data_IF_582440843523
#
_entry.id   IF_582440843523
#
_cell.length_a   1.000
_cell.length_b   1.000
_cell.length_c   1.000
_cell.angle_alpha   90.00
_cell.angle_beta   90.00
_cell.angle_gamma   90.00
#
_symmetry.space_group_name_H-M   'P 1'
#
loop_
_entity.id
_entity.type
_entity.pdbx_description
1 polymer ?
#
# COMPACT_ATOMS: atom_id res chain seq x y z
N UNK A 1 13.91 3.04 -20.46
CA UNK A 1 13.84 1.93 -20.46
C UNK A 1 13.11 1.28 -19.66
N UNK A 2 12.62 0.50 -21.11
CA UNK A 2 11.36 -0.77 -20.64
C UNK A 2 11.70 -1.71 -19.83
N UNK A 3 11.09 -2.27 -18.68
CA UNK A 3 11.57 -3.12 -17.78
C UNK A 3 11.91 -4.79 -18.34
N UNK A 4 11.00 -5.03 -19.51
CA UNK A 4 11.28 -6.20 -20.63
C UNK A 4 12.56 -5.96 -21.31
N UNK A 5 13.39 -4.71 -21.80
CA UNK A 5 14.56 -4.51 -22.15
C UNK A 5 16.03 -4.50 -20.75
N UNK A 6 15.57 -4.24 -19.90
CA UNK A 6 15.98 -4.62 -18.52
C UNK A 6 16.88 -5.94 -18.60
N UNK A 7 15.00 -6.51 -18.43
CA UNK A 7 15.36 -8.23 -18.35
C UNK A 7 16.40 -8.63 -19.39
N UNK A 8 16.10 -8.33 -20.84
CA UNK A 8 16.79 -9.12 -21.44
C UNK A 8 18.42 -8.41 -21.46
N UNK A 9 18.59 -7.24 -21.01
CA UNK A 9 20.11 -6.59 -20.76
C UNK A 9 21.05 -7.25 -19.72
N UNK A 10 20.16 -8.16 -18.64
CA UNK A 10 20.06 -8.51 -17.21
C UNK A 10 20.69 -10.11 -17.54
N UNK A 11 20.22 -10.61 -18.95
CA UNK A 11 20.28 -11.59 -18.89
C UNK A 11 21.05 -12.26 -20.16
N UNK A 12 21.92 -10.94 -21.10
CA UNK A 12 22.77 -10.82 -21.48
C UNK A 12 24.30 -10.46 -20.97
N UNK A 13 24.24 -9.76 -20.02
CA UNK A 13 24.93 -9.03 -19.32
C UNK A 13 25.60 -8.12 -19.73
N UNK A 14 24.61 -7.22 -20.27
CA UNK A 14 24.79 -5.70 -21.40
C UNK A 14 24.07 -4.80 -20.37
N UNK A 15 24.48 -4.84 -19.03
CA UNK A 15 23.34 -3.73 -18.62
C UNK A 15 24.54 -2.56 -18.14
N UNK A 16 23.51 -1.06 -18.22
CA UNK A 16 24.23 0.04 -18.25
C UNK A 16 24.59 0.44 -16.93
N UNK A 17 26.42 0.82 -17.13
CA UNK A 17 26.75 0.77 -15.89
C UNK A 17 26.24 2.09 -15.03
N UNK A 18 25.10 2.85 -15.67
CA UNK A 18 24.35 3.47 -14.65
C UNK A 18 22.84 4.00 -14.52
N UNK A 19 22.04 3.48 -13.75
CA UNK A 19 20.66 2.92 -13.85
C UNK A 19 19.76 3.82 -12.92
N UNK A 20 19.02 3.86 -13.29
CA UNK A 20 17.72 4.76 -12.16
C UNK A 20 16.25 3.78 -12.12
N UNK A 21 15.86 3.38 -10.97
CA UNK A 21 15.22 2.82 -10.57
C UNK A 21 14.36 3.63 -9.68
N UNK A 22 12.66 4.09 -10.40
CA UNK A 22 11.50 4.74 -9.01
C UNK A 22 10.26 3.90 -10.01
N UNK A 23 9.41 4.09 -8.66
CA UNK A 23 7.99 3.64 -8.46
C UNK A 23 7.95 2.86 -7.46
N UNK A 24 6.59 2.56 -7.00
CA UNK A 24 6.00 2.59 -5.63
C UNK A 24 6.31 0.70 -5.65
N UNK A 25 6.74 0.24 -6.30
CA UNK A 25 6.72 -1.36 -6.29
C UNK A 25 8.27 -1.91 -5.70
N UNK A 26 8.77 -1.22 -4.62
CA UNK A 26 9.93 -1.14 -4.08
C UNK A 26 10.63 -2.56 -3.87
N UNK A 27 9.90 -3.68 -3.46
CA UNK A 27 10.42 -5.05 -3.54
C UNK A 27 10.55 -5.33 -4.69
N UNK A 28 9.99 -5.37 -5.73
CA UNK A 28 10.56 -5.47 -7.58
C UNK A 28 11.75 -5.17 -7.91
N UNK A 29 12.23 -3.87 -7.32
CA UNK A 29 13.22 -3.00 -7.26
C UNK A 29 14.59 -3.75 -6.68
N UNK A 30 14.39 -4.30 -5.21
CA UNK A 30 15.32 -4.78 -4.92
C UNK A 30 15.73 -6.77 -5.33
N UNK A 31 14.52 -7.21 -6.35
CA UNK A 31 15.00 -8.29 -6.95
C UNK A 31 15.56 -8.18 -8.19
N UNK A 32 15.10 -7.40 -8.75
CA UNK A 32 15.94 -6.58 -10.09
C UNK A 32 17.35 -6.34 -9.59
N UNK A 33 17.98 -5.42 -8.48
CA UNK A 33 19.40 -5.30 -8.23
C UNK A 33 19.90 -6.82 -7.64
N UNK A 34 19.26 -7.13 -7.33
CA UNK A 34 19.63 -8.52 -6.71
C UNK A 34 20.23 -9.72 -8.01
N UNK A 35 19.18 -9.67 -9.18
CA UNK A 35 18.94 -10.38 -10.50
C UNK A 35 20.55 -9.74 -11.27
N UNK A 36 20.82 -8.90 -10.84
CA UNK A 36 21.97 -7.88 -11.73
C UNK A 36 23.34 -8.89 -10.99
N UNK A 37 23.21 -8.43 -9.63
CA UNK A 37 24.54 -8.97 -8.94
C UNK A 37 25.10 -10.83 -9.19
N UNK A 38 23.63 -11.37 -8.76
CA UNK A 38 23.86 -12.88 -9.04
C UNK A 38 24.18 -13.41 -10.44
N UNK A 39 24.17 -12.14 -11.32
CA UNK A 39 24.18 -13.09 -12.72
C UNK A 39 25.68 -12.79 -13.45
N UNK A 40 26.75 -11.56 -12.68
CA UNK A 40 27.40 -12.06 -12.99
C UNK A 40 28.57 -11.69 -11.39
N UNK A 41 28.60 -12.32 -10.02
CA UNK A 41 29.46 -12.64 -9.02
C UNK A 41 29.93 -11.06 -8.34
N UNK A 42 28.55 -9.82 -8.74
CA UNK A 42 28.96 -8.65 -8.18
C UNK A 42 28.97 -8.22 -6.53
N UNK A 43 29.50 -7.24 -6.38
CA UNK A 43 29.58 -6.88 -5.13
C UNK A 43 28.58 -5.57 -4.75
N UNK A 44 27.75 -6.11 -4.14
CA UNK A 44 26.82 -4.99 -3.44
C UNK A 44 27.73 -4.05 -2.50
N UNK A 45 27.41 -2.82 -2.83
CA UNK A 45 28.07 -1.49 -2.09
C UNK A 45 26.37 -0.43 -1.62
N UNK A 46 26.36 -0.52 -0.14
CA UNK A 46 25.41 0.68 -0.10
C UNK A 46 25.70 1.67 0.42
N UNK A 47 25.34 3.36 -0.21
CA UNK A 47 26.13 3.93 0.51
C UNK A 47 25.19 5.50 0.45
N UNK A 48 25.23 6.12 0.96
CA UNK A 48 24.01 7.50 1.19
C UNK A 48 23.81 8.30 0.52
N UNK A 49 24.98 8.82 -0.69
CA UNK A 49 25.03 9.40 -1.87
C UNK A 49 25.81 9.31 -2.81
N UNK A 50 25.45 9.72 -3.97
CA UNK A 50 26.48 9.88 -5.58
C UNK A 50 27.88 10.07 -5.11
N UNK A 51 28.23 11.30 -4.50
CA UNK A 51 29.11 11.76 -4.03
C UNK A 51 30.39 10.70 -3.07
N UNK A 52 29.69 10.06 -2.38
CA UNK A 52 30.63 8.85 -1.91
C UNK A 52 30.41 7.84 -2.80
N UNK A 53 29.71 6.99 -3.71
CA UNK A 53 30.10 6.29 -4.76
C UNK A 53 31.29 6.85 -5.24
N UNK A 54 31.15 7.84 -5.76
CA UNK A 54 31.91 8.26 -6.54
C UNK A 54 33.67 8.32 -5.83
N UNK A 55 33.63 8.87 -4.53
CA UNK A 55 34.99 8.78 -3.83
C UNK A 55 35.26 7.59 -3.62
N UNK A 56 34.54 6.20 -3.16
CA UNK A 56 35.00 4.99 -2.82
C UNK A 56 34.95 4.29 -4.39
N UNK A 57 34.59 4.69 -5.34
CA UNK A 57 34.73 3.95 -7.10
C UNK A 57 36.56 4.96 -7.01
N UNK A 58 37.11 5.91 -6.66
CA UNK A 58 38.47 6.22 -6.68
C UNK A 58 39.29 6.12 -5.99
N UNK A 59 39.18 5.13 -4.72
CA UNK A 59 40.01 4.59 -3.92
C UNK A 59 40.70 3.32 -4.44
N UNK A 60 41.81 3.02 -4.25
CA UNK A 60 42.24 1.43 -4.65
C UNK A 60 42.13 0.50 -3.91
N UNK A 61 41.36 -0.44 -4.54
CA UNK A 61 41.08 -1.54 -3.94
C UNK A 61 41.87 -2.59 -4.28
N UNK A 62 42.37 -3.61 -2.74
CA UNK A 62 42.66 -4.73 -3.03
C UNK A 62 41.77 -5.90 -3.66
N UNK A 63 40.58 -5.81 -3.40
CA UNK A 63 39.34 -6.00 -3.95
C UNK A 63 39.06 -6.01 -5.77
N UNK A 64 39.61 -6.53 -6.45
CA UNK A 64 38.93 -7.13 -7.79
C UNK A 64 37.50 -7.07 -8.76
N UNK A 65 37.10 -7.55 -7.35
CA UNK A 65 35.36 -7.70 -7.84
C UNK A 65 34.63 -6.68 -8.52
N UNK A 66 33.51 -6.34 -9.64
CA UNK A 66 33.41 -5.26 -9.87
C UNK A 66 32.02 -4.83 -8.68
N UNK A 67 32.08 -3.60 -8.74
CA UNK A 67 31.36 -3.23 -7.54
C UNK A 67 29.71 -2.55 -8.04
N UNK A 68 28.49 -2.71 -7.35
CA UNK A 68 27.65 -2.29 -7.63
C UNK A 68 27.32 -1.12 -6.30
N UNK A 69 27.10 0.20 -6.95
CA UNK A 69 27.10 0.78 -5.73
C UNK A 69 25.67 1.34 -5.83
N UNK A 70 24.58 1.25 -4.87
CA UNK A 70 23.35 1.32 -4.64
C UNK A 70 23.13 2.68 -3.75
N UNK A 71 21.95 4.10 -4.46
CA UNK A 71 21.97 5.03 -3.51
C UNK A 71 20.35 5.02 -3.60
N UNK A 72 19.91 5.36 -1.93
CA UNK A 72 18.42 5.56 -1.81
C UNK A 72 18.22 6.91 -2.02
N UNK A 73 17.04 7.43 -2.80
CA UNK A 73 17.00 9.43 -1.92
C UNK A 73 17.86 10.02 -2.08
N UNK A 74 18.84 10.18 -2.61
CA UNK A 74 19.44 11.34 -2.95
C UNK A 74 18.99 12.17 -3.80
N UNK A 75 18.32 12.98 -3.35
CA UNK A 75 17.36 13.84 -4.20
C UNK A 75 18.18 15.37 -4.39
N UNK A 76 19.17 15.58 -3.85
CA UNK A 76 20.29 16.78 -3.98
C UNK A 76 20.65 16.42 -5.01
N UNK A 77 20.66 15.29 -5.20
CA UNK A 77 21.80 14.63 -6.99
C UNK A 77 20.83 15.43 -8.26
N UNK A 78 19.54 15.13 -7.93
CA UNK A 78 18.89 15.51 -9.16
C UNK A 78 18.64 16.95 -9.54
N UNK A 79 19.28 17.63 -8.89
CA UNK A 79 19.37 18.86 -8.80
C UNK A 79 20.42 19.61 -9.49
N UNK A 80 21.53 18.70 -9.62
CA UNK A 80 23.00 19.12 -10.35
C UNK A 80 23.33 18.58 -11.37
N UNK A 81 23.03 19.22 -12.52
CA UNK A 81 23.17 19.09 -13.91
C UNK A 81 24.39 18.66 -14.16
N UNK A 82 25.60 19.29 -14.03
CA UNK A 82 26.98 18.58 -14.06
C UNK A 82 27.19 17.73 -13.46
N UNK A 83 26.91 17.05 -12.32
CA UNK A 83 27.23 15.80 -11.88
C UNK A 83 26.95 14.44 -12.86
N UNK A 84 26.23 14.53 -13.57
CA UNK A 84 26.15 13.36 -14.20
C UNK A 84 26.74 13.04 -15.28
N UNK A 85 27.94 13.98 -16.02
CA UNK A 85 29.08 13.66 -16.51
C UNK A 85 30.26 13.27 -15.42
N UNK A 86 30.48 13.42 -14.78
CA UNK A 86 31.26 13.16 -13.86
C UNK A 86 30.72 11.72 -13.34
N UNK A 87 29.43 11.51 -13.18
CA UNK A 87 29.19 9.99 -12.71
C UNK A 87 29.36 9.34 -13.91
N UNK A 88 28.68 9.22 -14.93
CA UNK A 88 29.62 8.22 -16.38
C UNK A 88 30.97 8.34 -16.65
N UNK A 89 31.64 9.30 -16.00
CA UNK A 89 33.19 9.39 -16.49
C UNK A 89 33.80 8.17 -15.29
N UNK A 90 33.19 8.26 -13.97
CA UNK A 90 33.61 7.78 -13.07
C UNK A 90 33.41 6.31 -12.69
N UNK A 91 31.98 5.81 -13.08
CA UNK A 91 31.47 4.56 -12.89
C UNK A 91 31.83 3.71 -14.15
N UNK A 92 32.83 3.69 -14.95
CA UNK A 92 33.30 2.87 -16.36
C UNK A 92 33.62 1.43 -15.86
N UNK A 93 33.80 1.34 -14.40
CA UNK A 93 34.23 0.11 -14.17
C UNK A 93 33.42 -0.97 -13.42
N UNK A 94 32.92 0.24 -12.62
CA UNK A 94 31.67 -0.43 -11.45
C UNK A 94 30.14 0.35 -12.16
N UNK A 95 29.22 0.12 -11.74
CA UNK A 95 28.19 0.35 -11.59
C UNK A 95 27.52 0.70 -10.33
N UNK A 96 26.51 1.62 -10.69
CA UNK A 96 25.58 2.48 -9.40
C UNK A 96 24.19 2.72 -10.23
N UNK A 97 23.51 2.50 -9.28
CA UNK A 97 22.12 2.08 -9.19
C UNK A 97 21.18 3.00 -8.53
N UNK A 98 20.56 4.24 -8.83
CA UNK A 98 19.80 5.01 -8.24
C UNK A 98 18.48 4.44 -7.67
N UNK A 99 17.92 4.69 -6.41
CA UNK A 99 16.65 4.02 -6.16
C UNK A 99 15.79 5.29 -5.54
N UNK A 100 14.73 5.52 -6.50
CA UNK A 100 13.72 6.47 -5.56
C UNK A 100 12.14 6.07 -5.77
N UNK A 101 11.38 6.71 -4.79
CA UNK A 101 10.22 6.45 -4.81
C UNK A 101 9.34 7.10 -5.98
N UNK A 102 9.41 7.69 -6.26
CA UNK A 102 8.94 8.87 -7.01
C UNK A 102 9.94 9.79 -7.68
N UNK A 103 9.75 10.20 -9.09
CA UNK A 103 10.54 11.15 -9.68
C UNK A 103 9.61 11.70 -10.35
N UNK A 104 9.43 13.50 -10.71
CA UNK A 104 9.09 14.31 -10.97
C UNK A 104 9.47 13.90 -13.01
N UNK A 105 8.67 13.27 -13.52
CA UNK A 105 8.96 12.56 -15.45
C UNK A 105 9.19 13.90 -16.41
N UNK A 106 8.85 15.22 -15.44
CA UNK A 106 8.39 16.91 -16.39
C UNK A 106 10.38 17.42 -16.31
N UNK A 107 10.54 16.88 -15.05
CA UNK A 107 12.15 17.11 -14.98
C UNK A 107 13.10 17.35 -16.08
N UNK A 108 13.98 18.17 -15.99
CA UNK A 108 15.52 18.22 -17.34
C UNK A 108 16.16 17.28 -17.33
N UNK A 109 16.00 16.62 -16.30
CA UNK A 109 17.28 15.39 -15.82
C UNK A 109 16.53 14.12 -16.16
N UNK A 110 14.90 13.80 -15.34
CA UNK A 110 14.24 12.67 -15.70
C UNK A 110 14.54 12.54 -17.74
N UNK A 111 14.24 13.70 -18.68
CA UNK A 111 14.17 13.75 -19.93
C UNK A 111 15.31 13.36 -20.44
N UNK A 112 16.30 13.72 -19.88
CA UNK A 112 17.90 13.68 -20.80
C UNK A 112 18.67 12.44 -20.34
N UNK A 113 17.72 11.81 -19.16
CA UNK A 113 18.21 10.17 -18.89
C UNK A 113 17.56 9.02 -19.01
N UNK A 114 16.20 9.33 -19.66
CA UNK A 114 15.52 7.92 -20.13
C UNK A 114 15.81 7.06 -20.61
N UNK A 115 16.76 6.84 -21.29
CA UNK A 115 17.09 5.46 -21.29
C UNK A 115 17.90 4.39 -20.38
N UNK A 116 18.06 5.94 -19.29
CA UNK A 116 18.80 4.77 -17.88
C UNK A 116 17.41 4.72 -17.08
N UNK A 117 16.60 5.08 -16.76
CA UNK A 117 15.53 5.18 -16.48
C UNK A 117 14.77 4.24 -16.19
N UNK A 118 14.23 3.11 -15.17
CA UNK A 118 13.06 2.12 -15.47
C UNK A 118 11.96 2.55 -14.20
N UNK A 119 10.69 2.07 -14.41
CA UNK A 119 10.11 2.21 -13.70
C UNK A 119 9.43 1.35 -13.06
N UNK A 120 8.90 1.11 -11.85
CA UNK A 120 8.69 -0.18 -11.31
C UNK A 120 6.99 0.29 -10.35
N UNK A 121 6.03 0.43 -11.91
CA UNK A 121 4.35 1.05 -11.03
C UNK A 121 3.90 -0.22 -10.39
N UNK A 122 3.11 -0.15 -9.82
CA UNK A 122 2.37 -1.24 -9.59
C UNK A 122 1.55 -2.24 -10.49
N UNK A 123 2.23 -3.08 -10.05
CA UNK A 123 1.10 -4.54 -11.17
C UNK A 123 -0.72 -4.49 -10.74
N UNK A 124 -0.52 -4.91 -11.90
CA UNK A 124 -2.32 -5.41 -11.96
C UNK A 124 -2.44 -6.36 -11.34
N UNK A 125 -4.12 -6.54 -10.60
CA UNK A 125 -4.76 -7.77 -10.20
C UNK A 125 -4.43 -8.67 -10.93
N UNK A 126 -4.49 -8.81 -12.29
CA UNK A 126 -3.97 -10.43 -13.01
C UNK A 126 -2.80 -10.45 -12.74
N UNK A 127 -1.30 -9.86 -12.60
CA UNK A 127 -0.80 -10.24 -12.62
C UNK A 127 -0.32 -10.47 -11.44
N UNK A 128 -1.14 -9.59 -10.55
CA UNK A 128 -0.20 -10.30 -8.61
C UNK A 128 -1.22 -11.34 -8.41
N UNK A 129 -2.57 -12.21 -9.26
CA UNK A 129 -3.23 -13.05 -9.23
C UNK A 129 -2.23 -13.91 -9.32
N UNK A 130 -1.93 -14.17 -10.43
CA UNK A 130 -0.81 -15.47 -10.71
C UNK A 130 0.57 -15.35 -10.62
N UNK A 131 1.26 -14.15 -9.82
CA UNK A 131 2.18 -14.52 -8.84
C UNK A 131 1.82 -15.39 -7.36
N UNK A 132 0.55 -15.03 -7.14
CA UNK A 132 -0.25 -15.70 -5.79
C UNK A 132 -0.31 -17.57 -6.22
N UNK A 133 -1.14 -17.38 -7.43
CA UNK A 133 -1.58 -18.64 -7.49
C UNK A 133 0.08 -19.78 -7.84
N UNK A 134 0.94 -19.16 -8.32
CA UNK A 134 2.36 -19.60 -8.65
C UNK A 134 2.55 -20.08 -6.93
N UNK A 135 2.87 -19.56 -6.28
CA UNK A 135 3.35 -19.54 -4.99
C UNK A 135 1.89 -20.31 -3.67
N UNK A 136 0.88 -19.92 -4.27
CA UNK A 136 -0.28 -20.59 -3.05
C UNK A 136 -1.21 -21.04 -4.05
N UNK A 137 -1.16 -22.37 -5.31
CA UNK A 137 -1.93 -22.73 -6.47
C UNK A 137 -2.81 -23.44 -5.99
N UNK A 138 -3.73 -23.68 -4.92
CA UNK A 138 -4.55 -24.09 -4.09
C UNK A 138 -5.56 -23.08 -3.83
N UNK A 139 -4.96 -21.58 -3.78
CA UNK A 139 -5.46 -20.48 -2.93
C UNK A 139 -7.01 -20.40 -4.20
N UNK A 140 -8.33 -20.06 -3.65
CA UNK A 140 -8.93 -19.64 -4.42
C UNK A 140 -9.14 -18.37 -4.74
N UNK A 141 -10.32 -17.97 -5.97
CA UNK A 141 -9.80 -16.33 -6.63
C UNK A 141 -10.34 -15.82 -5.62
N UNK A 142 -11.68 -15.76 -4.55
CA UNK A 142 -11.89 -14.30 -3.69
C UNK A 142 -10.83 -14.61 -2.39
N UNK A 143 -9.95 -15.43 -2.03
CA UNK A 143 -8.98 -15.71 -1.11
C UNK A 143 -8.02 -14.61 -1.65
N UNK A 144 -7.77 -15.19 -2.72
CA UNK A 144 -6.09 -14.35 -3.74
C UNK A 144 -6.94 -12.86 -4.04
N UNK A 145 -8.22 -12.54 -4.41
CA UNK A 145 -8.47 -11.23 -4.55
C UNK A 145 -8.53 -10.48 -3.21
N UNK A 146 -9.10 -10.69 -1.79
CA UNK A 146 -8.70 -10.23 -0.44
C UNK A 146 -7.34 -10.31 -0.59
N UNK A 147 -6.44 -11.00 -0.59
CA UNK A 147 -5.37 -10.67 0.02
C UNK A 147 -4.24 -9.65 -1.04
N UNK A 148 -4.61 -9.33 -2.13
CA UNK A 148 -4.68 -8.30 -2.99
C UNK A 148 -5.21 -6.93 -2.45
N UNK A 149 -6.11 -6.92 -2.27
CA UNK A 149 -6.86 -5.62 -1.71
C UNK A 149 -5.98 -5.47 0.07
N UNK A 150 -6.11 -6.34 1.44
CA UNK A 150 -5.60 -6.50 2.22
C UNK A 150 -3.88 -5.72 2.07
N UNK A 151 -3.48 -5.65 1.09
CA UNK A 151 -1.99 -5.52 0.75
C UNK A 151 -1.91 -4.32 -0.28
N UNK A 152 -2.58 -3.59 -0.92
CA UNK A 152 -3.16 -2.83 -1.28
C UNK A 152 -1.94 -2.48 -2.45
N UNK A 153 -2.34 -3.38 -3.01
CA UNK A 153 -1.64 -4.12 -4.53
C UNK A 153 -0.28 -4.03 -4.36
N UNK A 154 0.73 -3.87 -2.92
CA UNK A 154 1.72 -4.22 -2.79
C UNK A 154 2.21 -5.39 -2.78
N UNK A 155 3.26 -5.89 -4.26
CA UNK A 155 3.68 -7.26 -4.17
C UNK A 155 4.58 -7.48 -2.74
N UNK A 156 5.23 -6.59 -2.46
CA UNK A 156 6.21 -6.74 -0.92
C UNK A 156 5.40 -7.14 -0.26
N UNK A 157 4.59 -6.59 0.26
CA UNK A 157 3.33 -7.10 1.02
C UNK A 157 2.52 -8.47 0.79
N UNK A 158 2.30 -8.78 -0.01
CA UNK A 158 1.99 -9.55 -0.43
C UNK A 158 2.75 -10.90 -0.10
N UNK A 159 4.06 -10.90 -0.63
CA UNK A 159 4.89 -12.00 -0.50
C UNK A 159 4.67 -12.10 1.15
N UNK A 160 5.16 -11.42 1.91
CA UNK A 160 4.97 -11.91 3.51
C UNK A 160 3.63 -12.29 4.01
N UNK A 161 2.86 -12.34 3.34
CA UNK A 161 1.44 -12.87 3.91
C UNK A 161 1.20 -14.33 3.29
N UNK A 162 2.03 -14.27 2.23
CA UNK A 162 2.41 -15.37 1.36
C UNK A 162 2.82 -16.28 2.47
N UNK A 163 4.11 -15.68 2.47
CA UNK A 163 4.62 -16.82 3.71
C UNK A 163 4.43 -17.01 4.82
N UNK A 164 3.18 -16.09 5.54
CA UNK A 164 2.67 -16.00 6.65
C UNK A 164 1.69 -17.71 6.61
N UNK A 165 0.74 -17.63 5.03
CA UNK A 165 0.19 -18.59 5.02
C UNK A 165 0.73 -20.02 4.62
N UNK A 166 2.18 -19.88 4.13
CA UNK A 166 2.73 -21.44 3.81
C UNK A 166 3.30 -22.15 5.59
N UNK A 167 3.54 -21.14 6.16
CA UNK A 167 3.88 -21.44 7.52
C UNK A 167 2.87 -21.89 8.46
N UNK A 168 1.72 -21.34 8.30
CA UNK A 168 0.59 -21.61 8.95
C UNK A 168 -0.11 -23.24 8.38
N UNK A 169 0.04 -23.22 7.12
CA UNK A 169 -0.42 -24.51 6.72
C UNK A 169 0.50 -25.64 6.61
N UNK A 170 1.84 -24.97 6.69
CA UNK A 170 3.03 -26.39 7.18
C UNK A 170 2.67 -27.47 8.99
N UNK A 171 2.05 -26.18 9.34
CA UNK A 171 1.88 -26.39 10.88
C UNK A 171 0.17 -26.68 11.30
N UNK A 172 -0.29 -26.80 9.85
CA UNK A 172 -1.99 -27.12 10.72
C UNK A 172 -2.38 -28.30 8.91
N UNK A 173 -1.50 -29.50 9.13
CA UNK A 173 -1.62 -30.04 7.53
C UNK A 173 -3.10 -30.81 7.42
N UNK A 174 -4.47 -30.78 8.30
CA UNK A 174 -5.17 -30.87 8.53
C UNK A 174 -6.38 -30.02 7.90
N UNK A 175 -5.82 -28.90 7.42
CA UNK A 175 -6.27 -27.78 6.62
C UNK A 175 -6.27 -27.61 4.92
N UNK A 176 -7.22 -27.06 4.23
CA UNK A 176 -6.78 -26.76 3.00
C UNK A 176 -6.07 -25.26 3.30
N UNK A 177 -5.87 -24.98 1.89
CA UNK A 177 -5.24 -23.45 1.68
C UNK A 177 -6.44 -22.54 2.30
N UNK A 178 -6.97 -22.52 1.60
CA UNK A 178 -8.17 -21.80 1.62
C UNK A 178 -9.07 -21.76 3.30
N UNK A 179 -9.20 -22.94 4.02
CA UNK A 179 -9.26 -22.80 5.56
C UNK A 179 -7.99 -21.98 5.88
N UNK A 180 -6.56 -22.16 5.53
CA UNK A 180 -6.04 -21.67 6.26
C UNK A 180 -5.99 -20.41 6.48
N UNK A 181 -5.94 -19.65 5.30
CA UNK A 181 -6.20 -18.29 5.00
C UNK A 181 -7.63 -17.80 5.29
N UNK A 182 -8.67 -18.71 5.65
CA UNK A 182 -9.75 -18.13 6.60
C UNK A 182 -9.69 -17.49 8.25
N UNK A 183 -8.69 -18.78 8.46
CA UNK A 183 -8.47 -18.48 9.74
C UNK A 183 -7.64 -17.63 10.31
N UNK A 184 -6.83 -17.45 9.62
CA UNK A 184 -5.92 -16.49 9.64
C UNK A 184 -6.86 -15.03 9.20
N UNK A 185 -7.58 -14.68 8.69
CA UNK A 185 -8.61 -13.68 8.52
C UNK A 185 -9.14 -13.35 9.40
N UNK A 186 -9.83 -14.24 9.78
CA UNK A 186 -10.77 -14.80 10.96
C UNK A 186 -9.91 -13.80 12.38
N UNK A 187 -8.46 -14.61 12.67
CA UNK A 187 -7.88 -14.32 13.63
C UNK A 187 -7.54 -13.02 13.31
N UNK A 188 -7.60 -12.47 12.60
CA UNK A 188 -6.84 -10.44 11.84
C UNK A 188 -5.38 -10.54 12.54
N UNK A 189 -5.01 -11.65 11.78
CA UNK A 189 -3.43 -11.81 11.59
C UNK A 189 -3.38 -11.17 9.97
N UNK A 190 -3.76 -10.80 9.15
CA UNK A 190 -3.13 -10.13 7.75
C UNK A 190 -2.94 -9.05 8.29
N UNK A 191 -1.90 -8.56 7.85
CA UNK A 191 -1.42 -7.39 8.02
C UNK A 191 -2.61 -6.17 7.39
N UNK A 192 -3.40 -5.26 7.85
CA UNK A 192 -3.98 -4.50 7.23
C UNK A 192 -3.76 -3.32 7.09
N UNK A 193 -3.77 -1.81 6.12
CA UNK A 193 -3.11 -0.76 6.31
C UNK A 193 -4.24 -0.13 7.77
N UNK A 194 -3.85 0.86 8.76
CA UNK A 194 -4.29 1.43 9.83
C UNK A 194 -6.42 1.63 8.99
N UNK A 195 -5.94 2.45 7.81
CA UNK A 195 -7.21 3.42 7.38
C UNK A 195 -8.45 2.22 6.81
N UNK A 196 -7.20 0.80 6.02
CA UNK A 196 -8.50 -0.51 5.64
C UNK A 196 -9.41 -0.96 6.63
N UNK A 197 -9.13 -0.91 7.90
CA UNK A 197 -9.74 -1.90 8.79
C UNK A 197 -10.75 -0.57 9.12
N UNK A 198 -10.27 0.73 9.48
CA UNK A 198 -11.09 1.62 9.62
C UNK A 198 -12.55 2.02 8.88
N UNK A 199 -12.14 1.80 7.63
CA UNK A 199 -13.28 1.98 6.38
C UNK A 199 -13.85 0.67 6.17
N UNK A 200 -13.67 -0.49 6.72
CA UNK A 200 -14.15 -1.61 6.59
C UNK A 200 -15.19 -1.69 7.96
N UNK A 201 -14.40 -1.33 8.95
CA UNK A 201 -15.54 -1.16 10.21
C UNK A 201 -16.74 0.00 9.92
N UNK A 202 -16.44 0.96 9.69
CA UNK A 202 -17.21 2.12 9.51
C UNK A 202 -18.38 1.94 7.84
N UNK A 203 -17.62 1.18 7.19
CA UNK A 203 -18.71 0.67 5.81
C UNK A 203 -20.02 -0.45 6.37
N UNK A 204 -19.07 -1.19 7.09
CA UNK A 204 -20.29 -2.18 7.99
C UNK A 204 -21.08 -1.38 8.69
N UNK A 205 -20.79 0.04 9.83
CA UNK A 205 -21.76 0.25 10.51
C UNK A 205 -22.86 0.94 9.44
N UNK A 206 -22.47 1.77 8.62
CA UNK A 206 -23.22 2.26 7.75
C UNK A 206 -23.84 1.37 6.58
N UNK A 207 -23.66 0.39 6.55
CA UNK A 207 -24.50 -0.71 5.79
C UNK A 207 -25.61 -1.14 7.17
N UNK A 208 -25.42 -0.88 8.24
CA UNK A 208 -26.64 -1.72 9.01
C UNK A 208 -26.00 -3.04 9.44
N UNK A 209 -25.14 -3.76 8.97
CA UNK A 209 -24.90 -5.11 9.38
C UNK A 209 -24.18 -5.66 10.24
N UNK A 210 -24.89 -5.87 11.51
CA UNK A 210 -24.63 -5.81 12.93
C UNK A 210 -23.68 -7.58 13.01
N UNK A 211 -23.49 -8.26 12.02
CA UNK A 211 -22.61 -9.64 12.15
C UNK A 211 -21.25 -9.49 11.55
N UNK A 212 -21.44 -8.23 10.58
CA UNK A 212 -19.89 -8.33 9.88
C UNK A 212 -19.56 -7.25 10.98
N UNK A 213 -20.42 -5.75 11.91
CA UNK A 213 -19.47 -4.84 12.48
C UNK A 213 -19.19 -5.49 13.61
N UNK A 214 -19.74 -6.39 14.73
CA UNK A 214 -18.78 -7.04 15.54
C UNK A 214 -17.73 -7.91 15.74
N UNK A 215 -17.16 -8.28 14.54
CA UNK A 215 -15.98 -9.04 13.99
C UNK A 215 -14.80 -7.86 13.81
N UNK A 216 -15.54 -6.73 13.26
CA UNK A 216 -14.75 -5.32 12.45
C UNK A 216 -14.31 -4.90 13.77
N UNK A 217 -14.91 -4.46 14.79
CA UNK A 217 -14.87 -3.71 15.98
C UNK A 217 -13.59 -4.35 16.73
N UNK A 218 -13.68 -5.89 16.59
CA UNK A 218 -12.87 -6.55 17.88
C UNK A 218 -11.35 -6.29 16.73
N UNK A 219 -11.26 -6.12 15.50
CA UNK A 219 -10.27 -6.32 14.53
C UNK A 219 -9.69 -4.64 14.83
N UNK A 220 -10.50 -3.77 14.95
CA UNK A 220 -10.24 -2.25 15.22
C UNK A 220 -9.44 -2.18 16.83
N UNK A 221 -10.14 -2.48 17.46
CA UNK A 221 -9.66 -2.77 18.98
C UNK A 221 -8.08 -3.16 18.86
N UNK A 222 -7.52 -4.43 18.45
CA UNK A 222 -6.86 -5.02 18.68
C UNK A 222 -5.60 -4.15 18.04
N UNK A 223 -6.15 -3.79 16.79
CA UNK A 223 -5.11 -3.06 16.19
C UNK A 223 -5.21 -1.19 16.32
N UNK A 224 -5.73 -0.93 17.49
CA UNK A 224 -5.49 0.19 18.27
C UNK A 224 -6.06 1.13 17.28
N UNK A 225 -7.16 0.82 16.66
CA UNK A 225 -7.66 2.13 15.54
C UNK A 225 -8.26 3.40 16.46
N UNK A 226 -7.83 4.36 15.67
CA UNK A 226 -8.18 6.05 16.46
C UNK A 226 -9.36 6.19 16.43
N UNK A 227 -10.14 5.74 17.96
CA UNK A 227 -11.89 6.18 17.81
C UNK A 227 -12.08 7.64 17.29
N UNK A 228 -11.43 8.58 17.46
CA UNK A 228 -12.07 10.04 16.92
C UNK A 228 -12.00 10.49 15.19
N UNK A 229 -10.71 9.23 15.01
CA UNK A 229 -10.85 8.90 13.20
C UNK A 229 -11.70 8.19 12.64
N UNK A 230 -12.57 7.21 13.73
CA UNK A 230 -13.42 6.57 13.63
C UNK A 230 -14.78 7.30 13.27
N UNK A 231 -14.97 7.30 14.62
CA UNK A 231 -16.37 9.06 14.90
C UNK A 231 -16.48 10.10 13.82
N UNK A 232 -15.21 10.40 13.35
CA UNK A 232 -15.29 11.55 11.89
C UNK A 232 -15.72 11.02 10.81
N UNK A 233 -15.28 9.93 10.83
CA UNK A 233 -15.75 8.88 8.95
C UNK A 233 -17.26 8.38 8.94
N UNK A 234 -17.40 7.93 10.13
CA UNK A 234 -18.77 7.80 10.73
C UNK A 234 -19.94 9.05 10.75
N UNK A 235 -19.72 9.92 10.86
CA UNK A 235 -20.59 11.23 11.13
C UNK A 235 -20.02 11.94 9.46
N UNK A 236 -19.23 12.14 8.61
CA UNK A 236 -19.01 12.02 7.18
C UNK A 236 -19.88 11.26 6.32
N UNK A 237 -20.07 9.51 6.78
CA UNK A 237 -20.89 8.93 6.22
C UNK A 237 -22.29 8.88 6.33
N UNK A 238 -22.48 8.83 7.36
CA UNK A 238 -23.95 9.62 7.97
C UNK A 238 -24.90 10.66 7.27
N UNK A 239 -24.27 11.75 7.46
CA UNK A 239 -24.37 13.13 6.64
C UNK A 239 -24.80 12.72 5.50
N UNK A 240 -23.55 12.46 4.85
CA UNK A 240 -23.88 12.20 2.95
C UNK A 240 -24.71 11.31 2.59
N UNK A 241 -25.24 9.93 3.58
CA UNK A 241 -26.47 9.11 3.68
C UNK A 241 -28.23 9.92 3.60
N UNK A 242 -27.78 10.98 4.49
CA UNK A 242 -28.97 12.24 5.23
C UNK A 242 -29.27 12.82 4.02
N UNK A 243 -28.00 13.07 3.37
CA UNK A 243 -28.55 14.11 2.11
C UNK A 243 -29.38 13.58 0.98
N UNK A 244 -28.22 12.07 0.76
CA UNK A 244 -28.46 11.41 -0.49
C UNK A 244 -30.29 10.88 -0.07
N UNK A 245 -30.47 10.34 0.54
CA UNK A 245 -31.89 10.01 1.15
C UNK A 245 -32.78 11.39 1.23
N UNK A 246 -32.70 12.40 1.60
CA UNK A 246 -33.37 13.35 1.60
C UNK A 246 -33.38 14.30 0.57
N UNK A 247 -32.56 14.20 -0.28
CA UNK A 247 -32.74 14.57 -1.96
C UNK A 247 -33.42 13.35 -2.55
N UNK A 248 -34.33 11.98 -1.84
CA UNK A 248 -34.60 11.59 -3.01
C UNK A 248 -34.06 10.60 -3.88
N UNK A 249 -32.60 10.65 -3.82
CA UNK A 249 -31.79 9.75 -3.89
C UNK A 249 -30.90 10.63 -5.75
N UNK A 250 -31.47 11.39 -4.94
CA UNK A 250 -30.58 12.37 -6.58
C UNK A 250 -29.29 12.39 -6.20
N UNK A 251 -28.54 11.55 -6.97
CA UNK A 251 -27.13 11.68 -6.85
C UNK A 251 -26.45 13.01 -7.43
N UNK A 252 -26.63 13.63 -8.59
CA UNK A 252 -26.00 15.30 -8.88
C UNK A 252 -26.03 15.79 -6.96
N UNK A 253 -27.40 16.22 -7.32
CA UNK A 253 -27.93 17.15 -5.96
C UNK A 253 -27.07 16.56 -4.46
N UNK A 254 -27.00 15.29 -4.30
CA UNK A 254 -26.17 14.94 -3.28
C UNK A 254 -24.63 15.23 -2.95
N UNK A 255 -24.12 15.20 -3.98
CA UNK A 255 -22.52 15.70 -4.42
C UNK A 255 -22.27 17.15 -4.10
N UNK A 256 -23.16 17.77 -4.94
CA UNK A 256 -23.50 19.46 -4.77
C UNK A 256 -23.73 19.78 -3.39
N UNK A 257 -24.53 18.88 -2.93
CA UNK A 257 -24.26 19.54 -1.34
C UNK A 257 -23.41 19.50 -0.26
N UNK A 258 -22.75 18.09 -0.31
CA UNK A 258 -21.96 17.58 0.63
C UNK A 258 -20.72 17.68 0.07
N UNK A 259 -20.19 17.84 -0.83
CA UNK A 259 -19.09 17.48 -1.52
C UNK A 259 -18.08 16.24 -1.93
N UNK A 260 -19.14 15.25 -1.62
CA UNK A 260 -18.84 14.03 -1.88
C UNK A 260 -18.68 13.87 -3.30
N UNK A 261 -17.39 12.67 -2.39
CA UNK A 261 -16.46 11.99 -4.40
C UNK A 261 -17.56 11.06 -4.91
N UNK A 262 -17.17 10.83 -5.56
CA UNK A 262 -18.14 9.00 -6.57
C UNK A 262 -17.90 7.98 -5.25
N UNK A 263 -16.67 7.97 -4.94
CA UNK A 263 -16.55 6.85 -4.29
C UNK A 263 -17.73 6.90 -3.12
N UNK A 264 -17.74 7.98 -2.39
CA UNK A 264 -18.80 7.79 -1.20
C UNK A 264 -19.83 7.62 -1.62
N UNK A 265 -20.25 8.41 -2.53
CA UNK A 265 -21.41 8.43 -3.67
C UNK A 265 -22.17 7.28 -3.79
N UNK A 266 -21.25 6.05 -3.82
CA UNK A 266 -21.04 4.74 -4.13
C UNK A 266 -21.57 4.02 -3.02
N UNK A 267 -20.58 4.15 -2.11
CA UNK A 267 -21.65 3.57 -0.40
C UNK A 267 -22.77 4.16 -0.25
N UNK A 268 -23.26 5.74 0.13
CA UNK A 268 -24.53 5.86 -0.05
C UNK A 268 -25.75 5.01 -0.33
N UNK A 269 -25.20 4.94 -1.97
CA UNK A 269 -26.28 4.23 -2.85
C UNK A 269 -26.41 2.32 -2.53
N UNK A 270 -25.37 2.04 -1.72
CA UNK A 270 -25.03 0.86 -1.39
C UNK A 270 -26.23 0.55 0.12
N UNK A 271 -25.97 1.76 0.49
CA UNK A 271 -26.58 1.66 2.03
C UNK A 271 -27.76 2.28 2.53
N UNK A 272 -28.31 2.63 1.39
CA UNK A 272 -29.50 3.70 1.33
C UNK A 272 -30.67 2.96 2.02
N UNK A 273 -30.84 1.54 1.94
CA UNK A 273 -31.75 0.26 2.33
C UNK A 273 -31.30 0.04 4.12
N UNK A 274 -29.90 0.13 4.75
CA UNK A 274 -29.82 0.51 6.33
C UNK A 274 -30.59 0.50 6.87
N UNK A 275 -30.71 2.16 7.13
CA UNK A 275 -30.91 2.67 7.80
C UNK A 275 -32.49 3.67 7.69
N UNK A 276 -33.57 3.94 8.15
CA UNK A 276 -34.33 5.23 8.11
C UNK A 276 -33.76 6.35 8.41
N UNK A 277 -34.60 7.72 7.39
CA UNK A 277 -34.12 8.84 7.72
C UNK A 277 -33.64 9.82 9.19
N UNK A 278 -33.91 8.94 10.26
CA UNK A 278 -34.32 9.79 11.23
C UNK A 278 -32.95 8.86 12.14
N UNK A 279 -33.09 7.79 11.20
CA UNK A 279 -32.16 7.11 12.87
C UNK A 279 -30.78 7.33 11.76
N UNK A 280 -30.49 7.75 10.70
CA UNK A 280 -29.15 8.02 10.06
C UNK A 280 -29.08 9.30 11.05
N UNK A 281 -30.21 10.31 11.29
CA UNK A 281 -30.28 11.76 11.90
C UNK A 281 -29.60 11.42 12.88
N UNK A 282 -30.12 10.75 13.93
CA UNK A 282 -29.31 10.59 15.37
C UNK A 282 -28.55 10.18 15.10
N UNK A 283 -27.78 8.57 14.21
CA UNK A 283 -26.78 8.44 14.43
C UNK A 283 -25.44 9.58 14.12
N UNK A 284 -25.73 10.23 13.41
CA UNK A 284 -24.95 11.65 13.09
C UNK A 284 -24.70 12.47 13.94
N UNK A 285 -25.76 12.61 14.43
CA UNK A 285 -25.29 13.64 15.75
C UNK A 285 -25.06 12.77 17.15
N UNK A 286 -25.01 11.24 17.01
CA UNK A 286 -24.62 10.48 17.76
C UNK A 286 -23.02 10.84 18.08
N UNK A 287 -22.21 10.65 16.72
CA UNK A 287 -21.20 10.85 16.52
C UNK A 287 -20.99 11.84 16.85
N UNK A 288 -20.85 13.25 16.87
CA UNK A 288 -20.88 14.46 17.69
C UNK A 288 -20.68 14.24 18.94
N UNK A 289 -21.62 14.23 19.38
CA UNK A 289 -22.41 13.61 20.84
C UNK A 289 -20.59 12.86 21.54
N UNK A 290 -20.53 11.69 20.75
CA UNK A 290 -18.96 10.93 21.66
C UNK A 290 -17.82 11.99 20.51
N UNK A 291 -17.85 12.16 19.83
CA UNK A 291 -16.70 12.95 19.81
C UNK A 291 -16.18 14.41 20.48
N UNK A 292 -17.26 15.16 21.21
CA UNK A 292 -17.19 16.42 21.77
C UNK A 292 -16.99 15.43 23.52
N UNK A 293 -17.78 14.40 23.37
CA UNK A 293 -17.49 13.65 24.61
C UNK A 293 -15.96 13.32 25.31
N UNK A 294 -15.34 12.79 24.22
CA UNK A 294 -14.39 12.60 24.31
C UNK A 294 -13.25 13.85 24.46
N UNK A 295 -13.47 14.69 23.45
CA UNK A 295 -12.66 15.89 23.89
C UNK A 295 -12.39 16.83 25.18
N UNK A 296 -14.18 16.81 26.22
CA UNK A 296 -14.11 17.26 27.06
C UNK A 296 -14.53 16.07 28.46
N UNK A 297 -13.36 15.00 28.00
CA UNK A 297 -12.93 13.84 28.77
C UNK A 297 -14.23 13.75 29.55
N UNK A 298 -15.34 13.34 29.41
CA UNK A 298 -16.61 12.75 29.62
C UNK A 298 -17.03 11.34 29.41
N UNK A 299 -16.28 11.14 27.98
CA UNK A 299 -16.41 9.82 28.05
C UNK A 299 -14.87 9.32 27.97
N UNK A 300 -14.73 7.96 28.17
CA UNK A 300 -13.51 7.51 28.51
C UNK A 300 -13.20 6.78 27.15
N UNK A 301 -11.68 6.96 26.39
CA UNK A 301 -11.33 6.46 24.95
C UNK A 301 -11.69 4.77 24.91
N UNK A 302 -11.13 4.48 25.64
CA UNK A 302 -11.29 2.73 26.07
C UNK A 302 -12.38 2.09 26.02
N UNK A 303 -13.69 2.80 26.13
CA UNK A 303 -15.08 2.32 26.37
C UNK A 303 -15.88 3.15 24.97
N UNK A 304 -15.27 4.52 24.23
CA UNK A 304 -15.83 5.36 23.61
C UNK A 304 -15.94 4.52 22.00
N UNK A 305 -15.71 3.67 21.62
CA UNK A 305 -15.05 2.91 20.13
C UNK A 305 -16.45 1.95 20.49
N UNK A 306 -16.63 0.65 21.76
CA UNK A 306 -17.70 0.03 21.75
C UNK A 306 -18.74 1.34 22.22
N UNK A 307 -19.00 2.04 22.59
CA UNK A 307 -20.30 2.70 22.93
C UNK A 307 -20.14 3.38 21.61
N UNK A 308 -19.65 3.90 20.63
CA UNK A 308 -20.23 4.39 19.23
C UNK A 308 -20.73 3.84 18.34
N UNK A 309 -20.17 2.70 18.09
CA UNK A 309 -20.52 1.59 17.15
C UNK A 309 -21.20 0.76 17.07
N UNK A 310 -22.04 0.24 18.44
CA UNK A 310 -23.02 -0.14 19.11
C UNK A 310 -24.44 0.66 19.05
N UNK A 311 -24.36 2.12 19.76
CA UNK A 311 -25.43 2.79 19.48
C UNK A 311 -25.65 3.21 18.25
N UNK A 312 -24.60 3.23 17.51
CA UNK A 312 -25.44 3.95 16.32
C UNK A 312 -25.92 2.15 15.00
N UNK A 313 -25.89 0.95 16.04
CA UNK A 313 -27.12 -0.42 15.29
C UNK A 313 -28.05 -0.84 16.07
N UNK A 314 -28.40 0.56 17.30
CA UNK A 314 -29.83 0.19 18.03
C UNK A 314 -30.93 1.15 17.53
#
# INVERSE_FOLDING_TARGET
>A
MELLDLMKRIGTFNVPHFLIFFGEEQKIIDIYIQNIMQSAEWKKVVVDNVSQAIKDNGKKSLDKSIKVYVVTEDTAFLTKEESWENVRKAMHKNYLILRYHSLDKRSAFVRKNKQNIVEFSHLSDDVLQQYIYRDLPNLCEKNASKLISYCNNDYGRILLEIDKIKQYSSARHDLTMDSCFEELDKQGLFHKEIGDITFELTDAVLGGYPENVMQKLDEAKRKGEPVMTIAYILYSGFRNLLAYQGLGSNKQGAMERTGMTKGELYGCTKNVGGYSIEEVKRNMLFCQEVESGIKMGKIDEDIALDYLVLSCLM
#
